data_IF_276032062810
#
_entry.id   IF_276032062810
#
_cell.length_a   1.000
_cell.length_b   1.000
_cell.length_c   1.000
_cell.angle_alpha   90.00
_cell.angle_beta   90.00
_cell.angle_gamma   90.00
#
_symmetry.space_group_name_H-M   'P 1'
#
loop_
_entity.id
_entity.type
_entity.pdbx_description
1 polymer ?
#
# COMPACT_ATOMS: atom_id res chain seq x y z
N UNK A 1 -19.19 -16.18 26.16
CA UNK A 1 -19.15 -14.09 26.27
C UNK A 1 -17.73 -14.15 26.03
N UNK A 2 -16.53 -15.03 25.90
CA UNK A 2 -15.48 -13.92 25.51
C UNK A 2 -15.21 -14.09 24.30
N UNK A 3 -15.57 -15.22 23.68
CA UNK A 3 -15.30 -15.05 21.99
C UNK A 3 -16.36 -14.28 21.47
N UNK A 4 -17.49 -13.52 21.59
CA UNK A 4 -18.05 -12.49 21.20
C UNK A 4 -17.29 -11.51 21.37
N UNK A 5 -16.34 -11.04 22.18
CA UNK A 5 -15.35 -9.77 22.66
C UNK A 5 -14.22 -9.88 21.84
N UNK A 6 -14.08 -10.94 21.51
CA UNK A 6 -12.28 -11.10 20.28
C UNK A 6 -13.09 -11.35 19.29
N UNK A 7 -13.77 -11.44 18.85
CA UNK A 7 -15.06 -11.00 17.25
C UNK A 7 -15.24 -9.48 17.16
N UNK A 8 -15.64 -9.12 17.96
CA UNK A 8 -15.72 -7.51 18.10
C UNK A 8 -14.74 -6.64 18.05
N UNK A 9 -13.69 -6.73 19.06
CA UNK A 9 -12.08 -6.09 18.19
C UNK A 9 -11.40 -6.22 17.01
N UNK A 10 -11.66 -7.93 16.35
CA UNK A 10 -10.90 -8.38 15.15
C UNK A 10 -12.38 -7.26 14.00
N UNK A 11 -12.79 -7.40 13.78
CA UNK A 11 -14.26 -6.73 13.29
C UNK A 11 -13.92 -5.20 13.14
N UNK A 12 -13.36 -4.68 14.53
CA UNK A 12 -13.47 -3.16 14.53
C UNK A 12 -11.77 -2.42 14.22
N UNK A 13 -11.27 -3.53 13.72
CA UNK A 13 -9.53 -3.26 13.30
C UNK A 13 -9.96 -2.90 12.25
N UNK A 14 -9.82 -4.04 11.46
CA UNK A 14 -10.07 -4.38 9.47
C UNK A 14 -11.42 -3.54 9.17
N UNK A 15 -12.35 -2.85 10.21
CA UNK A 15 -13.14 -2.28 9.14
C UNK A 15 -12.57 -0.91 8.94
N UNK A 16 -11.31 -0.42 9.08
CA UNK A 16 -11.15 0.99 8.46
C UNK A 16 -10.21 0.34 7.05
N UNK A 17 -9.78 -0.44 6.64
CA UNK A 17 -9.38 -1.17 5.28
C UNK A 17 -9.90 -0.88 3.85
N UNK A 18 -11.51 -1.18 4.02
CA UNK A 18 -12.33 -1.32 3.38
C UNK A 18 -12.82 -0.29 2.30
N UNK A 19 -12.05 0.85 2.33
CA UNK A 19 -12.61 2.14 1.90
C UNK A 19 -11.56 2.63 1.47
N UNK A 20 -10.32 2.16 0.94
CA UNK A 20 -9.14 2.99 0.28
C UNK A 20 -8.53 2.96 -0.78
N UNK A 21 -8.61 3.80 -1.56
CA UNK A 21 -7.45 3.75 -2.92
C UNK A 21 -6.38 4.51 -2.39
N UNK A 22 -5.55 4.17 -2.78
CA UNK A 22 -4.17 4.47 -2.23
C UNK A 22 -2.98 4.60 -3.44
N UNK A 23 -2.49 5.67 -4.43
CA UNK A 23 -1.27 5.14 -5.47
C UNK A 23 -0.11 6.68 -5.25
N UNK A 24 0.72 5.44 -5.30
CA UNK A 24 2.10 6.18 -5.00
C UNK A 24 2.94 6.33 -6.64
N UNK A 25 3.28 7.47 -7.23
CA UNK A 25 4.11 7.72 -8.22
C UNK A 25 5.75 8.27 -7.91
N UNK A 26 6.42 7.64 -8.30
CA UNK A 26 7.42 8.09 -8.28
C UNK A 26 8.41 8.42 -9.50
N UNK A 27 8.79 9.60 -9.34
CA UNK A 27 9.07 10.36 -10.89
C UNK A 27 10.83 10.50 -10.53
N UNK A 28 11.69 9.94 -11.42
CA UNK A 28 12.95 10.75 -11.01
C UNK A 28 13.76 10.83 -12.16
N UNK A 29 14.72 12.01 -12.09
CA UNK A 29 15.17 12.45 -13.30
C UNK A 29 16.47 11.32 -13.53
N UNK A 30 17.53 11.71 -14.64
CA UNK A 30 18.84 10.81 -14.24
C UNK A 30 19.66 11.64 -13.23
N UNK A 31 19.42 13.11 -12.98
CA UNK A 31 20.32 13.63 -11.70
C UNK A 31 20.11 13.20 -10.53
N UNK A 32 18.96 12.15 -10.57
CA UNK A 32 18.35 11.87 -9.37
C UNK A 32 17.44 12.44 -8.13
N UNK A 33 17.28 13.81 -8.72
CA UNK A 33 16.08 14.05 -8.07
C UNK A 33 14.55 13.71 -8.89
N UNK A 34 13.90 14.48 -7.77
CA UNK A 34 12.61 13.89 -8.26
C UNK A 34 11.70 14.49 -7.75
N UNK A 35 10.07 13.65 -7.78
CA UNK A 35 9.10 13.66 -6.93
C UNK A 35 8.39 12.80 -6.71
N UNK A 36 7.83 12.22 -5.52
CA UNK A 36 7.01 11.23 -4.83
C UNK A 36 5.08 12.23 -5.03
N UNK A 37 4.59 11.76 -5.92
CA UNK A 37 2.84 11.83 -5.89
C UNK A 37 2.28 10.67 -5.44
N UNK A 38 1.38 11.31 -4.43
CA UNK A 38 0.81 10.16 -3.20
C UNK A 38 -0.97 10.78 -3.19
N UNK A 39 -1.51 9.82 -3.86
CA UNK A 39 -3.52 9.81 -3.88
C UNK A 39 -3.48 9.33 -3.32
N UNK A 40 -4.62 9.55 -1.98
CA UNK A 40 -5.38 8.97 -0.98
C UNK A 40 -6.82 9.24 -1.12
N UNK A 41 -7.84 8.17 -1.37
CA UNK A 41 -8.98 8.40 -0.91
C UNK A 41 -9.62 7.53 -0.59
N UNK A 42 -10.50 7.94 0.50
CA UNK A 42 -11.08 7.17 1.09
C UNK A 42 -12.85 7.68 0.92
N UNK A 43 -13.53 6.36 1.12
CA UNK A 43 -15.01 6.25 0.99
C UNK A 43 -15.87 6.62 2.65
N UNK A 44 -16.32 8.44 2.09
CA UNK A 44 -16.50 8.67 3.42
C UNK A 44 -17.95 8.31 3.75
N UNK A 45 -18.64 7.61 2.84
CA UNK A 45 -20.17 7.52 3.09
C UNK A 45 -19.89 6.10 3.85
N UNK A 46 -19.14 4.83 3.17
CA UNK A 46 -18.73 3.69 3.74
C UNK A 46 -18.30 3.95 5.42
N UNK A 47 -17.29 4.45 5.57
CA UNK A 47 -16.92 4.79 6.90
C UNK A 47 -17.60 5.33 7.89
N UNK A 48 -18.47 6.70 7.63
CA UNK A 48 -19.77 7.26 8.37
C UNK A 48 -20.95 5.73 8.71
N UNK A 49 -21.10 5.33 7.28
CA UNK A 49 -21.77 3.92 8.16
C UNK A 49 -21.80 2.75 8.91
N UNK A 50 -20.33 2.70 9.10
CA UNK A 50 -19.83 1.55 10.16
C UNK A 50 -19.35 2.18 11.48
N UNK A 51 -18.92 3.45 11.67
CA UNK A 51 -18.95 3.81 12.68
C UNK A 51 -20.38 4.68 14.09
N UNK A 52 -21.54 4.00 13.12
CA UNK A 52 -22.86 3.88 13.47
C UNK A 52 -23.01 5.34 14.61
N UNK A 53 -23.36 6.21 13.59
CA UNK A 53 -23.68 8.21 14.12
C UNK A 53 -22.68 8.35 15.23
N UNK A 54 -21.78 7.72 15.67
CA UNK A 54 -20.86 8.05 16.85
C UNK A 54 -20.07 9.56 15.73
N UNK A 55 -21.04 11.01 16.34
CA UNK A 55 -20.71 11.75 16.39
C UNK A 55 -19.40 12.34 16.64
N UNK A 56 -18.17 11.81 16.45
CA UNK A 56 -16.78 12.32 17.12
C UNK A 56 -16.37 12.65 15.84
N UNK A 57 -16.33 14.25 16.06
CA UNK A 57 -15.91 15.05 14.82
C UNK A 57 -14.24 14.88 14.57
N UNK A 58 -14.96 13.57 12.93
CA UNK A 58 -14.12 13.99 11.57
C UNK A 58 -14.51 14.99 11.04
N UNK A 59 -14.02 16.39 11.51
CA UNK A 59 -14.71 17.03 10.53
C UNK A 59 -13.40 18.20 9.92
N UNK A 60 -12.16 17.35 9.72
CA UNK A 60 -11.05 17.73 8.80
C UNK A 60 -10.61 17.37 8.17
N UNK A 61 -10.00 17.68 6.55
CA UNK A 61 -9.27 16.46 5.85
C UNK A 61 -8.79 15.69 6.47
N UNK A 62 -9.00 14.41 5.95
CA UNK A 62 -8.45 13.04 6.83
C UNK A 62 -6.55 13.08 6.48
N UNK A 63 -6.01 14.06 6.17
CA UNK A 63 -4.51 14.62 6.25
C UNK A 63 -4.65 16.01 6.27
N UNK A 64 -4.36 16.44 7.05
CA UNK A 64 -3.80 18.15 7.02
C UNK A 64 -1.98 18.29 7.14
N UNK A 65 -1.77 19.41 6.64
CA UNK A 65 -0.61 19.76 6.21
C UNK A 65 0.51 19.37 7.14
N UNK A 66 0.16 19.28 8.52
CA UNK A 66 1.48 18.76 9.30
C UNK A 66 1.50 17.28 8.96
N UNK A 67 0.15 16.22 8.72
CA UNK A 67 0.52 14.96 8.45
C UNK A 67 1.23 15.17 7.76
N UNK A 68 1.22 15.50 6.38
CA UNK A 68 1.97 15.42 4.71
C UNK A 68 3.18 16.15 5.29
N UNK A 69 3.67 16.60 6.12
CA UNK A 69 4.76 17.27 6.26
C UNK A 69 5.27 15.82 7.25
N UNK A 70 4.88 15.75 8.56
CA UNK A 70 5.40 14.28 9.00
C UNK A 70 5.89 13.00 7.81
N UNK A 71 4.45 12.87 6.69
CA UNK A 71 4.93 11.82 5.89
C UNK A 71 6.39 12.30 5.09
N UNK A 72 6.54 13.79 4.76
CA UNK A 72 7.26 13.93 4.09
C UNK A 72 8.85 13.33 4.61
N UNK A 73 9.09 13.33 5.93
CA UNK A 73 10.11 13.37 6.93
C UNK A 73 10.16 11.89 7.04
N UNK A 74 9.10 10.74 7.07
CA UNK A 74 9.35 9.76 6.70
C UNK A 74 9.93 9.04 5.27
N UNK A 75 10.00 9.72 4.49
CA UNK A 75 9.93 9.58 3.50
C UNK A 75 11.77 9.32 3.41
N UNK A 76 12.31 10.40 3.83
CA UNK A 76 13.54 10.43 3.95
C UNK A 76 14.02 11.92 3.95
N UNK A 77 15.45 11.96 4.40
CA UNK A 77 16.12 13.08 4.24
C UNK A 77 15.94 14.53 3.25
N UNK A 78 15.64 15.29 3.54
CA UNK A 78 15.48 16.61 2.07
C UNK A 78 14.21 16.16 1.57
N UNK A 79 13.26 15.41 2.08
CA UNK A 79 12.33 15.44 1.11
C UNK A 79 11.37 16.21 1.84
N UNK A 80 10.41 17.52 0.71
CA UNK A 80 9.88 18.05 1.00
C UNK A 80 8.23 18.24 0.71
N UNK A 81 7.24 18.48 1.20
CA UNK A 81 5.71 18.72 0.47
C UNK A 81 5.77 20.45 -0.71
N UNK A 82 5.61 19.90 -1.72
CA UNK A 82 5.43 20.96 -2.74
C UNK A 82 3.57 21.18 -2.58
N UNK A 83 2.97 20.68 -2.42
CA UNK A 83 1.70 20.98 -3.07
C UNK A 83 0.79 19.62 -2.30
N UNK A 84 -0.09 19.93 -1.93
CA UNK A 84 -1.22 19.23 -1.61
C UNK A 84 -2.53 19.62 -2.02
N UNK A 85 -3.53 19.12 -2.69
CA UNK A 85 -4.94 19.56 -2.80
C UNK A 85 -6.38 18.15 -2.11
N UNK A 86 -7.41 19.19 -2.14
CA UNK A 86 -8.58 17.86 -1.77
C UNK A 86 -9.05 17.45 -3.06
N UNK A 87 -9.14 15.94 -3.19
CA UNK A 87 -9.95 15.68 -4.27
C UNK A 87 -10.92 15.04 -3.99
N UNK A 88 -11.98 14.50 -4.88
CA UNK A 88 -13.06 13.96 -5.02
C UNK A 88 -13.10 12.61 -6.34
N UNK A 89 -13.52 11.56 -5.49
CA UNK A 89 -13.55 9.96 -6.25
C UNK A 89 -14.92 10.02 -7.06
N UNK A 90 -15.19 9.45 -7.42
CA UNK A 90 -16.43 8.56 -7.57
C UNK A 90 -16.56 7.84 -6.58
N UNK A 91 -18.07 7.24 -6.45
CA UNK A 91 -18.71 6.34 -5.19
C UNK A 91 -18.53 7.47 -3.82
N UNK A 92 -18.21 8.36 -3.67
CA UNK A 92 -18.79 9.35 -2.32
C UNK A 92 -16.92 8.77 -1.73
N UNK A 93 -15.83 8.69 -2.56
CA UNK A 93 -14.64 8.89 -2.06
C UNK A 93 -14.11 10.33 -2.31
N UNK A 94 -13.53 10.73 -1.44
CA UNK A 94 -12.59 11.72 -1.15
C UNK A 94 -11.29 11.37 -0.28
N UNK A 95 -10.40 12.49 -0.69
CA UNK A 95 -9.62 12.32 0.03
C UNK A 95 -8.38 13.40 -0.66
N UNK A 96 -6.62 13.36 -0.82
CA UNK A 96 -6.01 14.19 -0.65
C UNK A 96 -5.05 13.84 -2.13
N UNK A 97 -4.64 14.61 -2.70
CA UNK A 97 -3.41 14.54 -3.55
C UNK A 97 -2.13 15.35 -3.46
N UNK A 98 -0.84 14.40 -2.84
CA UNK A 98 -0.28 15.39 -2.35
C UNK A 98 1.17 14.97 -2.87
N UNK A 99 2.32 16.36 -3.69
CA UNK A 99 3.60 15.99 -4.22
C UNK A 99 4.62 16.63 -3.69
N UNK A 100 5.36 15.38 -3.05
CA UNK A 100 6.93 16.12 -2.07
C UNK A 100 7.80 16.33 -3.58
N UNK A 101 9.02 16.56 -2.79
CA UNK A 101 9.66 16.95 -3.82
C UNK A 101 10.99 15.96 -3.01
N UNK A 102 12.20 15.85 -3.52
CA UNK A 102 13.47 15.04 -3.40
C UNK A 102 14.12 15.48 -4.18
N UNK A 103 15.58 15.04 -3.36
CA UNK A 103 16.88 15.91 -4.36
C UNK A 103 17.87 14.52 -4.31
N UNK A 104 17.83 13.92 -4.11
CA UNK A 104 18.03 12.32 -4.46
C UNK A 104 17.30 11.47 -3.93
N UNK A 105 16.96 10.29 -4.67
CA UNK A 105 16.39 9.10 -4.69
C UNK A 105 17.71 8.17 -4.15
N UNK A 106 18.63 7.92 -3.26
CA UNK A 106 19.25 7.30 -2.67
C UNK A 106 19.17 7.54 -0.99
N UNK A 107 18.07 9.15 -1.04
CA UNK A 107 18.06 8.62 0.34
C UNK A 107 16.26 8.82 0.89
N UNK A 108 15.32 8.43 0.07
CA UNK A 108 14.18 7.98 0.18
C UNK A 108 14.00 6.80 -0.23
N UNK A 109 12.84 6.39 0.42
CA UNK A 109 12.31 5.24 0.60
C UNK A 109 10.90 5.37 1.00
N UNK A 110 9.66 4.66 0.60
CA UNK A 110 8.56 5.08 -0.17
C UNK A 110 7.53 3.64 0.89
N UNK A 111 6.70 3.97 1.69
CA UNK A 111 5.94 2.65 1.93
C UNK A 111 5.06 1.95 1.03
N UNK A 112 4.90 0.27 0.83
CA UNK A 112 4.21 -0.37 0.59
C UNK A 112 2.74 0.07 0.67
N UNK A 113 2.31 0.10 2.07
CA UNK A 113 1.07 -0.17 2.66
C UNK A 113 0.77 1.37 2.39
N UNK A 114 -0.70 1.62 2.77
CA UNK A 114 -1.67 3.13 3.04
C UNK A 114 -0.46 4.05 3.62
N UNK A 115 -0.91 5.59 3.28
CA UNK A 115 -0.29 6.65 4.10
C UNK A 115 -1.55 6.14 5.62
N UNK A 116 -1.10 6.63 6.58
CA UNK A 116 -1.41 6.33 7.99
C UNK A 116 -2.05 5.20 8.49
N UNK A 117 -1.64 4.32 7.85
CA UNK A 117 -1.83 3.26 8.82
C UNK A 117 -1.04 2.13 9.07
N UNK A 118 0.01 2.91 8.79
CA UNK A 118 1.61 2.20 10.09
C UNK A 118 1.34 2.68 11.28
N UNK A 119 0.68 1.61 11.94
CA UNK A 119 0.54 1.81 13.43
C UNK A 119 -0.80 1.80 14.06
N UNK A 120 -0.89 0.40 14.12
CA UNK A 120 -2.18 -0.19 14.85
C UNK A 120 -3.05 0.64 16.17
N UNK A 121 -4.20 0.80 16.24
CA UNK A 121 -4.81 1.83 16.97
C UNK A 121 -4.69 1.02 18.70
N UNK A 122 -3.31 0.66 19.17
CA UNK A 122 -2.98 0.07 19.84
C UNK A 122 -1.58 0.64 20.62
N UNK A 123 -1.15 1.29 21.60
CA UNK A 123 -0.25 2.02 22.51
C UNK A 123 0.24 3.14 21.49
N UNK A 124 -0.45 4.54 22.10
CA UNK A 124 0.44 5.92 21.68
C UNK A 124 1.78 6.07 22.91
N UNK A 125 1.93 5.38 23.33
CA UNK A 125 3.21 5.47 23.92
C UNK A 125 4.74 4.38 24.01
N UNK A 126 5.57 4.86 22.81
CA UNK A 126 6.44 4.52 22.78
C UNK A 126 7.01 4.90 21.20
N UNK A 127 8.44 5.55 21.71
CA UNK A 127 9.49 5.73 20.43
C UNK A 127 8.93 5.71 19.27
N UNK A 128 9.51 6.85 18.42
CA UNK A 128 9.54 6.64 16.64
C UNK A 128 10.65 6.27 16.40
N UNK A 129 10.32 4.71 16.77
CA UNK A 129 11.18 3.62 16.03
C UNK A 129 10.61 3.67 14.34
N UNK A 130 10.31 3.67 13.20
CA UNK A 130 9.84 3.69 11.86
C UNK A 130 9.42 2.41 12.03
N UNK A 131 8.33 1.95 12.11
CA UNK A 131 7.96 0.72 12.17
C UNK A 131 7.41 -0.06 11.08
N UNK A 132 8.59 -1.10 10.47
CA UNK A 132 8.25 -2.18 9.57
C UNK A 132 7.21 -2.48 8.62
N UNK A 133 6.86 -1.60 8.28
CA UNK A 133 6.41 -1.73 6.49
C UNK A 133 7.60 -1.24 5.61
N UNK A 134 8.26 -2.80 5.47
CA UNK A 134 8.93 -3.14 4.26
C UNK A 134 9.37 -1.71 3.21
N UNK A 135 9.88 -0.57 3.08
CA UNK A 135 9.94 0.10 2.29
C UNK A 135 10.61 0.04 1.02
N UNK A 136 9.75 0.59 0.28
CA UNK A 136 10.50 0.21 -0.78
C UNK A 136 11.47 1.46 -1.06
N UNK A 137 13.04 0.80 -1.65
CA UNK A 137 14.19 1.66 -1.82
C UNK A 137 14.79 1.11 -2.80
N UNK A 138 15.07 2.76 -3.51
CA UNK A 138 16.43 2.51 -4.43
C UNK A 138 17.79 3.57 -4.43
N UNK A 139 18.10 2.79 -5.48
CA UNK A 139 19.98 3.23 -5.36
C UNK A 139 19.90 3.62 -6.90
N UNK A 140 20.36 4.82 -7.06
CA UNK A 140 20.89 5.36 -8.63
C UNK A 140 22.62 5.64 -8.61
N UNK A 141 23.00 4.88 -9.55
CA UNK A 141 24.26 4.85 -10.27
C UNK A 141 24.34 5.61 -11.78
N UNK A 142 25.12 6.31 -11.74
CA UNK A 142 25.32 7.56 -13.24
C UNK A 142 26.38 6.11 -13.24
N UNK A 143 25.90 6.36 -14.48
CA UNK A 143 27.52 5.51 -16.02
C UNK A 143 27.28 6.60 -17.36
N UNK A 144 27.72 7.09 -17.28
CA UNK A 144 28.37 8.21 -18.31
C UNK A 144 26.68 9.05 -18.91
N UNK A 145 26.33 8.68 -19.83
CA UNK A 145 25.00 9.00 -20.77
C UNK A 145 23.88 8.34 -19.98
N UNK A 146 23.72 7.55 -19.12
CA UNK A 146 22.78 6.77 -18.71
C UNK A 146 23.11 6.71 -17.28
N UNK A 147 21.91 6.27 -16.51
CA UNK A 147 21.79 5.91 -14.95
C UNK A 147 20.83 5.17 -14.79
N UNK A 148 21.40 3.95 -13.89
CA UNK A 148 20.93 2.84 -13.67
C UNK A 148 19.81 2.86 -12.38
N UNK A 149 19.08 2.80 -12.11
CA UNK A 149 18.85 2.87 -10.89
C UNK A 149 18.33 1.69 -10.41
N UNK A 150 18.16 0.51 -9.35
CA UNK A 150 17.94 -0.44 -8.63
C UNK A 150 16.76 -0.11 -7.88
N UNK A 151 15.90 -0.96 -7.65
CA UNK A 151 14.61 -0.73 -6.87
C UNK A 151 14.87 -1.87 -6.17
N UNK A 152 14.89 -1.89 -4.69
CA UNK A 152 14.47 -3.49 -3.67
C UNK A 152 13.22 -3.33 -2.82
N UNK A 153 12.51 -4.22 -2.91
CA UNK A 153 11.30 -4.52 -2.24
C UNK A 153 12.10 -5.33 -0.80
N UNK A 154 12.10 -5.21 0.02
CA UNK A 154 12.16 -5.69 1.04
C UNK A 154 11.18 -6.75 1.16
N UNK A 155 11.44 -7.89 0.78
CA UNK A 155 10.57 -8.97 0.75
C UNK A 155 10.67 -9.88 2.18
N UNK A 156 10.72 -9.33 3.18
CA UNK A 156 10.65 -9.68 4.39
C UNK A 156 9.11 -9.70 5.17
N UNK A 157 8.01 -11.01 5.18
CA UNK A 157 7.52 -11.27 6.15
C UNK A 157 7.69 -10.45 7.74
N UNK A 158 7.05 -9.54 8.17
CA UNK A 158 7.47 -8.95 9.00
C UNK A 158 7.90 -9.76 10.16
N UNK A 159 9.28 -9.91 10.26
CA UNK A 159 9.94 -10.33 11.67
C UNK A 159 9.59 -9.59 12.62
N UNK A 160 8.58 -9.22 13.02
CA UNK A 160 8.00 -8.05 14.03
C UNK A 160 7.79 -9.87 15.03
N UNK A 161 8.31 -10.03 15.86
CA UNK A 161 7.57 -11.21 17.47
C UNK A 161 6.53 -10.30 17.49
N UNK A 162 5.32 -10.62 16.66
CA UNK A 162 3.73 -10.34 17.36
C UNK A 162 3.74 -11.74 18.51
N UNK A 163 4.91 -11.48 19.61
CA UNK A 163 4.66 -12.41 20.68
C UNK A 163 3.45 -11.95 21.77
N UNK A 164 2.54 -11.09 21.26
CA UNK A 164 1.00 -10.63 21.71
C UNK A 164 0.05 -11.01 21.19
N UNK A 165 0.02 -11.54 19.98
CA UNK A 165 -1.07 -11.92 19.42
C UNK A 165 -1.17 -13.77 19.82
N UNK A 166 -2.16 -14.29 20.37
CA UNK A 166 -2.13 -15.95 20.00
C UNK A 166 -2.37 -15.92 18.41
N UNK A 167 -1.51 -16.80 17.77
CA UNK A 167 -1.46 -17.07 16.54
C UNK A 167 -3.21 -17.64 16.19
N UNK A 168 -3.93 -16.94 15.33
CA UNK A 168 -4.89 -17.95 15.10
C UNK A 168 -4.71 -19.05 14.77
N UNK A 169 -5.75 -20.23 15.35
CA UNK A 169 -5.98 -21.63 15.56
C UNK A 169 -6.23 -21.81 14.05
N UNK A 170 -5.98 -22.36 13.25
CA UNK A 170 -6.48 -23.02 11.89
C UNK A 170 -8.23 -23.28 11.89
N UNK A 171 -8.48 -23.20 13.09
CA UNK A 171 -9.82 -23.17 13.02
C UNK A 171 -10.58 -22.31 13.59
N UNK A 172 -10.01 -20.72 13.85
CA UNK A 172 -10.29 -19.74 13.79
C UNK A 172 -10.26 -18.46 12.93
N UNK A 173 -9.87 -19.42 11.56
CA UNK A 173 -10.21 -18.42 10.17
C UNK A 173 -11.46 -18.24 9.71
N UNK A 174 -12.29 -17.29 8.94
CA UNK A 174 -13.62 -17.11 8.46
C UNK A 174 -13.45 -18.30 7.92
N UNK A 175 -14.71 -18.87 7.52
CA UNK A 175 -14.69 -20.17 6.76
C UNK A 175 -15.48 -18.92 5.12
N UNK A 176 -14.41 -18.70 4.16
CA UNK A 176 -14.70 -18.06 3.21
C UNK A 176 -15.17 -18.91 1.84
N UNK A 177 -15.50 -20.57 2.40
CA UNK A 177 -16.87 -21.16 2.07
C UNK A 177 -17.98 -20.79 1.59
N UNK A 178 -18.18 -20.09 3.27
CA UNK A 178 -19.43 -19.25 3.22
C UNK A 178 -19.75 -17.64 2.44
N UNK A 179 -20.78 -18.35 1.43
CA UNK A 179 -21.01 -17.01 1.07
C UNK A 179 -21.21 -15.91 1.60
N UNK A 180 -22.20 -15.75 3.18
CA UNK A 180 -22.06 -14.67 3.76
C UNK A 180 -21.37 -13.93 4.14
N UNK A 181 -20.01 -14.89 4.79
CA UNK A 181 -18.92 -14.24 5.08
C UNK A 181 -18.10 -13.71 3.27
N UNK A 182 -18.40 -14.39 2.64
CA UNK A 182 -17.65 -13.89 1.13
C UNK A 182 -18.33 -12.30 0.98
N UNK A 183 -19.68 -12.37 0.64
CA UNK A 183 -20.42 -11.05 0.36
C UNK A 183 -20.14 -10.25 1.22
N UNK A 184 -19.71 -10.81 2.81
CA UNK A 184 -19.35 -9.18 3.58
C UNK A 184 -17.65 -8.87 3.28
N UNK A 185 -17.10 -9.65 2.73
CA UNK A 185 -15.29 -9.40 2.49
C UNK A 185 -15.71 -8.43 1.16
N UNK A 186 -16.45 -8.66 0.27
CA UNK A 186 -16.45 -8.17 -1.36
C UNK A 186 -16.95 -6.57 -0.62
N UNK A 187 -17.89 -6.25 0.05
CA UNK A 187 -18.27 -5.10 0.24
C UNK A 187 -17.59 -4.26 1.24
N UNK A 188 -16.62 -5.04 2.56
CA UNK A 188 -15.89 -4.81 3.07
C UNK A 188 -14.53 -4.02 2.19
N UNK A 189 -13.79 -4.81 1.06
CA UNK A 189 -13.20 -3.88 0.11
C UNK A 189 -13.36 -4.07 -1.25
N UNK A 190 -14.61 -3.52 -1.17
CA UNK A 190 -15.06 -2.67 -2.36
C UNK A 190 -14.30 -1.20 -2.79
N UNK A 191 -13.45 -1.40 -3.47
CA UNK A 191 -12.47 0.07 -3.66
C UNK A 191 -11.59 -0.12 -3.08
N UNK A 192 -11.02 -0.99 -2.55
CA UNK A 192 -9.82 -1.39 -1.96
C UNK A 192 -8.50 -1.38 -2.89
N UNK A 193 -7.98 -0.33 -3.52
CA UNK A 193 -6.60 -0.26 -4.31
C UNK A 193 -5.65 0.01 -4.15
N UNK A 194 -4.18 -0.80 -3.98
CA UNK A 194 -3.17 0.20 -4.10
C UNK A 194 -2.30 -0.06 -5.06
N UNK A 195 -1.38 1.28 -5.55
CA UNK A 195 -0.60 1.25 -6.76
C UNK A 195 0.51 2.23 -6.25
N UNK A 196 1.67 1.22 -6.77
CA UNK A 196 2.94 2.07 -6.76
C UNK A 196 3.65 1.52 -8.11
N UNK A 197 3.58 3.21 -8.55
CA UNK A 197 4.50 3.16 -10.00
C UNK A 197 5.99 4.15 -10.00
N UNK A 198 6.47 3.63 -10.24
CA UNK A 198 8.03 4.51 -10.95
C UNK A 198 8.23 4.69 -12.39
N UNK A 199 8.38 6.63 -12.24
CA UNK A 199 8.56 7.02 -13.91
C UNK A 199 9.74 7.50 -14.32
N UNK A 200 10.37 7.51 -14.97
CA UNK A 200 12.06 7.92 -15.36
C UNK A 200 11.90 9.09 -16.15
N UNK A 201 12.22 10.23 -16.10
CA UNK A 201 12.46 11.36 -16.93
C UNK A 201 13.35 11.12 -18.01
N UNK A 202 12.84 10.47 -19.04
CA UNK A 202 13.69 10.18 -20.83
C UNK A 202 12.99 8.87 -20.89
N UNK A 203 14.18 8.25 -21.74
CA UNK A 203 13.21 7.10 -22.24
C UNK A 203 14.38 5.88 -21.22
N UNK A 204 13.72 4.74 -21.20
CA UNK A 204 13.75 3.42 -20.69
C UNK A 204 14.79 2.67 -21.70
N UNK A 205 16.17 2.23 -21.43
CA UNK A 205 16.89 2.18 -22.29
C UNK A 205 16.74 0.06 -22.04
N UNK A 206 17.27 -0.12 -21.12
CA UNK A 206 17.07 -1.89 -20.28
C UNK A 206 16.17 -1.94 -19.02
N UNK A 207 15.85 -3.16 -18.68
CA UNK A 207 15.18 -3.03 -16.73
C UNK A 207 14.49 -4.36 -17.57
N UNK A 208 14.83 -4.98 -16.29
CA UNK A 208 13.84 -6.52 -15.86
C UNK A 208 12.66 -6.32 -15.40
N UNK A 209 12.25 -5.29 -15.22
CA UNK A 209 10.64 -5.35 -14.99
C UNK A 209 9.68 -5.64 -15.87
N UNK A 210 8.51 -6.41 -15.45
CA UNK A 210 7.85 -7.00 -15.83
C UNK A 210 6.44 -6.15 -16.77
N UNK A 211 5.89 -5.12 -15.81
CA UNK A 211 4.86 -4.19 -16.35
C UNK A 211 5.24 -2.60 -16.92
N UNK A 212 5.88 -2.64 -18.06
CA UNK A 212 6.50 -1.25 -18.37
C UNK A 212 4.94 -0.47 -19.24
N UNK A 213 5.14 0.62 -19.62
CA UNK A 213 4.58 1.34 -20.07
C UNK A 213 4.50 2.65 -20.73
N UNK A 214 5.58 2.68 -21.83
CA UNK A 214 6.54 3.81 -21.82
C UNK A 214 7.65 4.00 -21.11
N UNK A 215 7.83 5.65 -20.12
CA UNK A 215 8.14 6.00 -19.27
C UNK A 215 8.29 4.96 -17.79
N UNK A 216 7.26 4.50 -17.90
CA UNK A 216 6.31 4.13 -16.77
C UNK A 216 6.92 2.89 -16.25
N UNK A 217 7.20 2.15 -15.17
CA UNK A 217 6.64 0.93 -14.66
C UNK A 217 5.99 0.95 -13.41
N UNK A 218 5.24 -0.02 -13.31
CA UNK A 218 4.24 -0.62 -12.30
C UNK A 218 5.02 -1.89 -11.40
N UNK A 219 5.02 -1.05 -10.24
CA UNK A 219 5.71 -1.88 -9.35
C UNK A 219 4.69 -2.78 -8.74
N UNK A 220 3.95 -2.18 -8.35
CA UNK A 220 2.83 -3.06 -7.59
C UNK A 220 1.60 -2.59 -7.85
N UNK A 221 0.42 -3.34 -8.28
CA UNK A 221 -0.83 -3.06 -8.77
C UNK A 221 -1.72 -4.21 -7.85
N UNK A 222 -2.69 -3.82 -6.07
CA UNK A 222 -3.20 -4.45 -6.18
C UNK A 222 -4.67 -4.22 -6.00
N UNK A 223 -5.54 -4.72 -6.79
CA UNK A 223 -7.25 -4.06 -6.71
C UNK A 223 -8.00 -5.68 -5.80
N UNK A 224 -8.42 -5.34 -4.95
CA UNK A 224 -8.98 -6.35 -3.52
C UNK A 224 -10.30 -6.68 -4.28
N UNK A 225 -11.27 -6.03 -5.05
CA UNK A 225 -12.34 -5.83 -5.41
C UNK A 225 -12.13 -6.85 -6.86
N UNK A 226 -11.40 -7.07 -7.57
CA UNK A 226 -10.85 -8.23 -8.78
C UNK A 226 -10.32 -9.49 -8.15
N UNK A 227 -9.75 -9.43 -7.15
CA UNK A 227 -9.36 -10.13 -6.53
C UNK A 227 -10.24 -11.48 -5.90
N UNK A 228 -11.26 -10.46 -5.42
CA UNK A 228 -12.14 -11.42 -4.99
C UNK A 228 -13.57 -11.40 -5.67
N UNK A 229 -13.31 -11.14 -7.09
CA UNK A 229 -14.41 -11.36 -7.98
C UNK A 229 -14.25 -12.93 -8.63
N UNK A 230 -13.25 -13.33 -8.37
CA UNK A 230 -13.18 -14.75 -8.52
C UNK A 230 -12.92 -15.64 -7.59
N UNK A 231 -14.35 -16.44 -7.21
CA UNK A 231 -13.98 -16.81 -5.94
C UNK A 231 -13.69 -18.32 -5.82
N UNK A 232 -13.44 -18.63 -7.07
CA UNK A 232 -12.93 -20.15 -7.46
C UNK A 232 -11.82 -20.04 -7.74
N UNK A 233 -10.75 -19.16 -7.78
CA UNK A 233 -9.73 -18.74 -7.77
C UNK A 233 -8.71 -18.27 -6.67
N UNK A 234 -9.76 -17.85 -6.19
CA UNK A 234 -9.40 -16.61 -4.24
C UNK A 234 -9.59 -17.99 -3.62
N UNK A 235 -10.24 -18.78 -3.57
CA UNK A 235 -10.05 -20.66 -2.79
C UNK A 235 -8.87 -21.40 -2.95
N UNK A 236 -9.02 -21.27 -4.15
CA UNK A 236 -7.88 -21.88 -4.66
C UNK A 236 -6.27 -21.16 -4.44
N UNK A 237 -6.07 -19.89 -4.18
CA UNK A 237 -5.40 -19.12 -3.51
C UNK A 237 -5.21 -19.08 -2.29
N UNK A 238 -5.95 -19.44 -1.32
CA UNK A 238 -5.90 -20.10 0.07
C UNK A 238 -5.56 -21.00 0.20
N UNK A 239 -5.99 -22.17 -0.26
CA UNK A 239 -5.50 -23.34 -0.58
C UNK A 239 -3.83 -23.63 -0.63
N UNK A 240 -3.63 -22.42 -1.50
CA UNK A 240 -2.04 -22.76 -1.46
C UNK A 240 -1.16 -21.70 -0.72
N UNK A 241 -1.36 -21.00 0.29
CA UNK A 241 -0.58 -19.98 0.59
C UNK A 241 -1.24 -19.85 2.15
N UNK A 242 0.12 -19.95 2.86
CA UNK A 242 0.28 -20.26 4.13
C UNK A 242 0.21 -18.36 4.87
N UNK A 243 0.07 -18.29 6.55
CA UNK A 243 -0.21 -17.20 6.67
C UNK A 243 0.91 -16.49 6.73
N UNK A 244 2.12 -17.00 6.45
CA UNK A 244 3.11 -16.21 6.51
C UNK A 244 4.03 -16.51 5.42
N UNK A 245 3.68 -16.74 4.17
CA UNK A 245 3.84 -16.63 3.08
C UNK A 245 4.64 -15.25 2.50
N UNK A 246 5.38 -15.21 2.07
CA UNK A 246 6.35 -13.85 1.33
C UNK A 246 5.54 -13.70 0.15
N UNK A 247 5.79 -12.10 -0.64
CA UNK A 247 5.29 -11.94 -1.88
C UNK A 247 5.65 -12.58 -2.87
N UNK A 248 6.92 -13.16 -2.66
CA UNK A 248 7.57 -14.10 -4.08
C UNK A 248 7.18 -15.14 -4.18
N UNK A 249 6.64 -16.04 -3.04
CA UNK A 249 5.80 -17.35 -2.97
C UNK A 249 4.16 -16.88 -3.65
N UNK A 250 4.08 -15.93 -3.04
CA UNK A 250 2.32 -15.98 -3.61
C UNK A 250 2.20 -15.17 -5.30
N UNK A 251 3.38 -14.42 -5.36
CA UNK A 251 3.04 -13.67 -7.10
C UNK A 251 2.78 -15.59 -8.11
N UNK A 252 3.30 -16.01 -8.09
CA UNK A 252 2.93 -16.84 -9.09
C UNK A 252 1.71 -17.33 -8.98
N UNK A 253 1.08 -17.55 -8.07
CA UNK A 253 0.04 -17.29 -8.02
C UNK A 253 -1.45 -16.55 -8.32
N UNK A 254 -0.51 -15.07 -8.49
CA UNK A 254 -1.85 -13.64 -8.57
C UNK A 254 -1.47 -13.48 -9.53
N UNK A 255 -0.43 -13.52 -10.48
CA UNK A 255 -0.40 -13.79 -12.17
C UNK A 255 -1.56 -13.54 -12.92
N UNK A 256 -2.73 -14.75 -12.91
CA UNK A 256 -3.50 -14.74 -13.46
C UNK A 256 -4.73 -13.92 -12.86
N UNK A 257 -4.63 -13.21 -11.77
CA UNK A 257 -5.77 -12.51 -11.41
C UNK A 257 -6.00 -10.73 -12.14
N UNK A 258 -6.99 -10.60 -12.40
CA UNK A 258 -7.52 -9.22 -12.96
C UNK A 258 -7.13 -8.52 -12.22
N UNK A 259 -6.23 -7.38 -12.42
CA UNK A 259 -5.73 -5.69 -11.47
C UNK A 259 -5.22 -6.18 -10.51
N UNK A 260 -3.94 -7.74 -10.38
CA UNK A 260 -3.13 -7.49 -9.45
C UNK A 260 -1.80 -7.80 -11.04
N UNK A 261 -0.65 -6.85 -10.36
CA UNK A 261 0.40 -6.68 -10.83
C UNK A 261 1.33 -7.10 -9.55
N UNK A 262 2.55 -7.45 -9.77
CA UNK A 262 3.69 -7.67 -8.86
C UNK A 262 4.70 -7.76 -9.46
N UNK A 263 6.07 -6.78 -9.71
CA UNK A 263 6.73 -6.90 -9.73
C UNK A 263 8.04 -8.05 -9.15
N UNK A 264 9.66 -7.77 -9.85
CA UNK A 264 10.31 -8.95 -9.08
C UNK A 264 10.70 -8.00 -7.97
N UNK A 265 11.24 -8.73 -6.97
CA UNK A 265 11.70 -8.29 -5.31
C UNK A 265 13.12 -7.44 -5.80
N UNK A 266 13.60 -6.81 -6.69
CA UNK A 266 14.85 -6.40 -7.05
C UNK A 266 14.55 -6.10 -8.67
N UNK A 267 13.99 -4.59 -8.79
CA UNK A 267 13.91 -4.46 -10.36
C UNK A 267 15.16 -3.12 -10.69
N UNK A 268 15.83 -2.86 -11.74
CA UNK A 268 16.79 -2.67 -12.39
C UNK A 268 16.21 -1.89 -13.64
N UNK A 269 16.81 -0.35 -13.56
CA UNK A 269 15.67 0.19 -14.75
C UNK A 269 17.18 0.84 -15.26
N UNK A 270 17.66 0.82 -16.42
CA UNK A 270 18.63 1.66 -17.22
C UNK A 270 17.95 2.64 -17.74
N UNK A 271 18.32 4.21 -17.98
CA UNK A 271 17.31 5.29 -19.01
C UNK A 271 18.33 6.67 -19.00
N UNK A 272 17.52 6.84 -19.73
CA UNK A 272 18.74 8.69 -20.25
C UNK A 272 17.40 10.11 -20.67
#
# INVERSE_FOLDING_TARGET
MRVLRLLAVVLSTVGLTACLNSTTLVKVKPDGSGTVEQTTLMNMAALKGMMGGAQGQMNGPMMNKEELERTAARMGEGVRLLSSEPIKGENGFEGVKAVFSFDDINKIQVSQGPPGMSGGAGNRTRSAEPNSEDPVRFKLTRNGPTSTLTINFIDKAPAGKVDTMPKPNPGDMPDFSNPMIMNMMKAMFQGFKINIGLEVAGSIVKTNAEYVTGPRITLLELDVAELLADEAKFKTLQGKIGPDASLSEVKPYLKDFKGIKIDGPSITVEFR
#
